data_IF_496085465047
#
_entry.id   IF_496085465047
#
_cell.length_a   1.000
_cell.length_b   1.000
_cell.length_c   1.000
_cell.angle_alpha   90.00
_cell.angle_beta   90.00
_cell.angle_gamma   90.00
#
_symmetry.space_group_name_H-M   'P 1'
#
loop_
_entity.id
_entity.type
_entity.pdbx_description
1 polymer ?
#
# COMPACT_ATOMS: atom_id res chain seq x y z
N UNK A 1 2.84 5.02 24.07
CA UNK A 1 3.03 4.76 22.86
C UNK A 1 2.74 3.33 22.42
N UNK A 2 2.31 3.16 21.78
CA UNK A 2 1.88 1.36 20.88
C UNK A 2 3.57 0.83 21.27
N UNK A 3 3.76 0.15 21.33
CA UNK A 3 5.90 -0.01 21.25
C UNK A 3 5.67 -1.14 20.08
N UNK A 4 6.38 -0.86 19.13
CA UNK A 4 6.42 -1.58 18.10
C UNK A 4 7.69 -2.70 18.23
N UNK A 5 7.51 -3.80 18.04
CA UNK A 5 8.72 -4.73 18.68
C UNK A 5 8.46 -5.61 17.16
N UNK A 6 9.71 -6.40 17.08
CA UNK A 6 9.84 -7.18 16.07
C UNK A 6 8.73 -8.00 16.15
N UNK A 7 8.50 -8.83 17.09
CA UNK A 7 7.45 -9.44 17.77
C UNK A 7 6.12 -9.52 17.10
N UNK A 8 5.97 -7.77 16.98
CA UNK A 8 4.39 -7.72 16.27
C UNK A 8 4.56 -8.04 14.73
N UNK A 9 3.07 -9.06 14.09
CA UNK A 9 3.26 -9.25 13.37
C UNK A 9 3.40 -7.81 12.12
N UNK A 10 3.78 -8.20 11.16
CA UNK A 10 4.02 -7.52 9.92
C UNK A 10 2.80 -6.42 9.63
N UNK A 11 1.63 -6.91 9.72
CA UNK A 11 0.26 -6.20 9.62
C UNK A 11 -0.13 -5.10 10.45
N UNK A 12 0.53 -5.22 12.27
CA UNK A 12 -0.30 -4.47 12.88
C UNK A 12 1.17 -3.41 12.85
N UNK A 13 2.70 -3.76 12.63
CA UNK A 13 3.55 -2.90 12.89
C UNK A 13 3.93 -1.82 11.41
N UNK A 14 3.16 -2.18 10.16
CA UNK A 14 3.62 -1.25 9.01
C UNK A 14 3.26 -0.28 9.06
N UNK A 15 3.53 0.92 9.12
CA UNK A 15 2.97 2.59 8.87
C UNK A 15 1.93 2.49 8.66
N UNK A 16 1.40 1.64 7.45
CA UNK A 16 0.23 1.19 6.56
C UNK A 16 -0.26 -0.28 7.37
N UNK A 17 -0.99 0.24 8.09
CA UNK A 17 -1.42 -1.11 8.92
C UNK A 17 -2.78 -2.00 7.69
N UNK A 18 -2.10 -2.60 7.59
CA UNK A 18 -3.71 -4.18 6.81
C UNK A 18 -4.17 -4.97 7.39
N UNK A 19 -5.02 -5.26 6.69
CA UNK A 19 -5.60 -7.19 6.98
C UNK A 19 -5.72 -7.82 6.07
N UNK A 20 -5.35 -9.27 6.02
CA UNK A 20 -5.61 -10.06 5.00
C UNK A 20 -6.61 -10.80 4.51
N UNK A 21 -6.74 -10.41 3.17
CA UNK A 21 -8.16 -11.11 2.79
C UNK A 21 -8.11 -11.99 1.97
N UNK A 22 -9.42 -12.76 1.47
CA UNK A 22 -9.08 -13.92 0.82
C UNK A 22 -9.92 -14.01 -0.45
N UNK A 23 -9.29 -13.45 -1.76
CA UNK A 23 -9.35 -13.64 -2.75
C UNK A 23 -9.71 -15.05 -3.16
N UNK A 24 -11.10 -15.74 -3.28
CA UNK A 24 -11.32 -17.01 -3.08
C UNK A 24 -12.24 -16.96 -5.01
N UNK A 25 -11.83 -17.83 -5.67
CA UNK A 25 -12.54 -18.28 -7.13
C UNK A 25 -12.58 -19.56 -7.49
N UNK A 26 -13.59 -20.72 -6.98
CA UNK A 26 -13.46 -22.43 -7.02
C UNK A 26 -13.31 -22.13 -8.90
N UNK A 27 -13.29 -21.84 -9.59
CA UNK A 27 -12.85 -21.96 -11.46
C UNK A 27 -11.58 -21.45 -11.17
N UNK A 28 -10.43 -20.61 -10.19
CA UNK A 28 -9.42 -20.62 -10.60
C UNK A 28 -8.36 -21.23 -10.21
N UNK A 29 -7.46 -21.53 -10.61
CA UNK A 29 -6.21 -22.29 -9.37
C UNK A 29 -5.14 -21.08 -10.27
N UNK A 30 -4.38 -20.69 -8.56
CA UNK A 30 -4.52 -21.17 -7.67
C UNK A 30 -5.67 -20.53 -6.78
N UNK A 31 -7.23 -21.35 -6.21
CA UNK A 31 -8.47 -21.39 -5.90
C UNK A 31 -8.44 -19.78 -5.24
N UNK A 32 -7.78 -19.97 -4.19
CA UNK A 32 -7.07 -18.80 -2.94
C UNK A 32 -6.43 -18.11 -3.26
N UNK A 33 -6.29 -16.93 -3.53
CA UNK A 33 -5.15 -15.78 -3.28
C UNK A 33 -5.63 -15.51 -2.42
N UNK A 34 -3.77 -14.62 -1.37
CA UNK A 34 -4.05 -14.12 -0.47
C UNK A 34 -3.92 -12.27 -0.80
N UNK A 35 -5.05 -11.36 -0.56
CA UNK A 35 -4.55 -10.08 -0.57
C UNK A 35 -4.74 -9.41 0.72
N UNK A 36 -4.33 -8.12 0.19
CA UNK A 36 -4.12 -7.11 1.60
C UNK A 36 -5.11 -5.89 1.07
N UNK A 37 -5.82 -5.85 2.08
CA UNK A 37 -6.69 -4.33 2.22
C UNK A 37 -5.83 -3.28 3.69
N UNK A 38 -5.47 -2.53 2.73
CA UNK A 38 -5.12 -1.43 3.90
C UNK A 38 -6.49 -0.94 5.56
N UNK A 39 -5.97 -1.00 6.12
CA UNK A 39 -7.22 -0.18 7.09
C UNK A 39 -7.25 0.93 7.49
N UNK A 40 -6.42 1.80 7.06
CA UNK A 40 -5.94 3.16 6.99
C UNK A 40 -5.66 3.98 6.00
N UNK A 41 -6.19 5.51 5.58
CA UNK A 41 -5.53 5.81 4.57
C UNK A 41 -4.59 6.93 4.28
N UNK A 42 -4.26 6.80 6.05
CA UNK A 42 -3.04 7.85 6.06
C UNK A 42 -2.62 6.63 7.71
N UNK A 43 -1.03 7.53 7.02
CA UNK A 43 -0.28 6.20 8.57
C UNK A 43 -0.28 7.49 9.86
N UNK A 44 -0.33 7.08 10.84
CA UNK A 44 -0.29 7.61 12.57
C UNK A 44 1.07 8.60 12.35
N UNK A 45 0.15 9.99 12.31
CA UNK A 45 0.88 11.70 12.50
C UNK A 45 2.37 11.40 13.17
N UNK A 46 1.66 10.88 15.11
CA UNK A 46 2.99 10.64 15.92
C UNK A 46 4.17 9.46 15.28
N UNK A 47 3.83 8.69 14.66
CA UNK A 47 4.94 8.19 13.76
C UNK A 47 6.03 8.73 12.78
N UNK A 48 5.14 9.31 11.44
CA UNK A 48 5.39 10.00 10.64
C UNK A 48 5.93 11.60 10.63
N UNK A 49 6.09 11.88 11.59
CA UNK A 49 5.78 13.50 12.15
C UNK A 49 4.75 14.06 10.74
N UNK A 50 4.62 15.39 10.49
CA UNK A 50 4.49 16.18 9.65
C UNK A 50 3.98 16.20 8.14
N UNK A 51 5.08 15.13 8.02
CA UNK A 51 4.74 14.50 6.40
C UNK A 51 3.04 14.02 5.63
N UNK A 52 2.87 14.53 5.06
CA UNK A 52 1.57 14.16 4.54
C UNK A 52 1.95 12.83 3.95
N UNK A 53 1.64 11.64 4.02
CA UNK A 53 1.77 9.91 3.52
C UNK A 53 0.26 9.78 3.03
N UNK A 54 -0.05 8.85 2.12
CA UNK A 54 -0.92 8.41 2.06
C UNK A 54 -0.62 6.52 2.21
N UNK A 55 -1.39 5.99 2.25
CA UNK A 55 -1.65 4.20 2.27
C UNK A 55 -2.18 3.89 1.36
N UNK A 56 -1.72 3.42 0.05
CA UNK A 56 -2.35 2.78 -0.97
C UNK A 56 -1.79 1.41 -1.40
N UNK A 57 -2.40 0.65 -1.71
CA UNK A 57 -2.38 -0.71 -2.39
C UNK A 57 -1.20 -0.95 -3.33
N UNK A 58 -0.47 -1.86 -3.42
CA UNK A 58 0.70 -2.05 -3.85
C UNK A 58 -0.06 -3.54 -4.46
N UNK A 59 0.07 -3.42 -6.25
CA UNK A 59 -0.95 -4.27 -6.80
C UNK A 59 0.05 -4.97 -7.54
N UNK A 60 0.14 -5.91 -7.69
CA UNK A 60 0.79 -6.94 -8.43
C UNK A 60 0.10 -8.04 -9.18
N UNK A 61 0.70 -8.14 -10.49
CA UNK A 61 0.00 -9.15 -11.56
C UNK A 61 0.36 -10.72 -11.32
N UNK A 62 -0.61 -11.11 -11.06
CA UNK A 62 -0.51 -13.02 -11.01
C UNK A 62 -0.95 -13.38 -12.82
N UNK A 63 -0.03 -13.89 -12.49
CA UNK A 63 -0.59 -15.39 -14.00
C UNK A 63 -1.37 -16.61 -13.20
N UNK A 64 -2.51 -16.70 -13.37
CA UNK A 64 -3.18 -17.54 -13.19
C UNK A 64 -4.12 -18.79 -14.48
N UNK A 65 -4.61 -20.16 -13.85
CA UNK A 65 -5.12 -20.78 -15.16
C UNK A 65 -6.50 -20.72 -14.52
N UNK A 66 -7.62 -20.03 -15.31
CA UNK A 66 -8.94 -19.90 -15.21
C UNK A 66 -9.76 -21.50 -16.32
N UNK A 67 -10.68 -21.50 -15.56
CA UNK A 67 -11.79 -22.78 -15.90
C UNK A 67 -12.24 -22.01 -16.28
N UNK A 68 -12.69 -22.76 -17.88
CA UNK A 68 -13.59 -22.47 -19.02
C UNK A 68 -15.37 -22.43 -18.25
N UNK A 69 -16.03 -21.74 -19.18
CA UNK A 69 -17.46 -22.16 -18.94
C UNK A 69 -18.18 -23.05 -18.87
N UNK A 70 -17.63 -24.16 -19.61
CA UNK A 70 -18.04 -25.67 -20.33
C UNK A 70 -17.27 -26.53 -19.25
N UNK A 71 -16.63 -25.60 -17.94
CA UNK A 71 -15.83 -27.10 -17.28
C UNK A 71 -14.60 -27.98 -18.02
N UNK A 72 -14.28 -27.77 -18.88
CA UNK A 72 -13.45 -28.63 -19.60
C UNK A 72 -11.63 -28.40 -19.91
N UNK A 73 -11.74 -26.93 -20.24
CA UNK A 73 -10.27 -26.84 -20.13
C UNK A 73 -9.88 -24.92 -19.28
N UNK A 74 -8.56 -25.33 -19.04
CA UNK A 74 -7.50 -23.96 -18.25
C UNK A 74 -7.11 -23.11 -19.61
N UNK A 75 -7.58 -22.07 -19.38
CA UNK A 75 -7.00 -21.12 -19.73
C UNK A 75 -5.87 -20.16 -19.38
N UNK A 76 -4.97 -19.57 -19.84
CA UNK A 76 -4.08 -18.62 -18.97
C UNK A 76 -4.49 -17.04 -18.71
N UNK A 77 -4.76 -16.86 -17.58
CA UNK A 77 -5.42 -15.67 -17.27
C UNK A 77 -4.45 -14.68 -16.45
N UNK A 78 -4.75 -13.17 -16.49
CA UNK A 78 -4.29 -12.33 -15.57
C UNK A 78 -5.14 -12.01 -14.36
N UNK A 79 -4.56 -11.93 -13.09
CA UNK A 79 -5.07 -11.76 -12.26
C UNK A 79 -4.59 -10.26 -11.39
N UNK A 80 -4.67 -9.48 -10.86
CA UNK A 80 -4.61 -7.88 -10.34
C UNK A 80 -4.86 -8.26 -8.91
N UNK A 81 -3.81 -8.50 -7.66
CA UNK A 81 -4.12 -8.77 -6.22
C UNK A 81 -3.44 -7.62 -5.34
N UNK A 82 -3.79 -7.20 -4.45
CA UNK A 82 -3.17 -6.19 -3.80
C UNK A 82 -1.89 -7.53 -2.66
N UNK A 83 -0.66 -6.79 -2.44
CA UNK A 83 0.30 -7.64 -1.85
C UNK A 83 0.25 -7.22 -0.98
N UNK A 84 0.20 -5.25 -0.85
CA UNK A 84 0.63 -4.56 0.52
C UNK A 84 0.22 -3.50 0.49
N UNK A 85 0.05 -2.82 1.82
CA UNK A 85 -0.03 -1.41 1.89
C UNK A 85 1.01 -0.61 1.86
N UNK A 86 1.17 0.57 1.21
CA UNK A 86 2.43 1.33 1.11
C UNK A 86 2.36 2.63 1.45
N UNK A 87 3.45 3.68 2.31
CA UNK A 87 3.10 4.80 2.53
C UNK A 87 3.52 5.39 1.28
N UNK A 88 2.60 6.23 0.16
CA UNK A 88 3.15 7.33 -0.22
C UNK A 88 3.10 8.85 -0.07
N UNK A 89 3.94 9.57 -0.98
CA UNK A 89 4.27 10.64 -1.00
C UNK A 89 3.02 11.47 -2.37
N UNK A 90 2.25 11.87 -1.67
CA UNK A 90 1.35 13.07 -2.92
C UNK A 90 2.01 13.97 -3.59
N UNK A 91 2.46 13.80 -4.80
CA UNK A 91 3.58 14.71 -5.65
C UNK A 91 2.61 16.23 -5.82
N UNK A 92 1.09 15.94 -5.58
CA UNK A 92 0.10 17.06 -6.02
C UNK A 92 0.38 18.12 -4.45
N UNK A 93 0.43 17.68 -3.64
CA UNK A 93 0.49 18.66 -2.11
C UNK A 93 1.99 19.16 -2.33
N UNK A 94 3.01 19.34 -3.37
CA UNK A 94 3.43 20.80 -4.16
C UNK A 94 2.68 21.57 -5.08
N UNK A 95 1.61 20.87 -6.07
CA UNK A 95 0.98 21.99 -6.73
C UNK A 95 -0.28 22.82 -5.92
N UNK A 96 -0.71 22.90 -4.88
CA UNK A 96 -1.40 23.42 -4.39
C UNK A 96 -0.72 23.98 -3.18
N UNK A 97 0.43 24.67 -3.83
CA UNK A 97 0.67 26.08 -2.76
C UNK A 97 0.71 25.97 -1.15
N UNK A 98 0.75 24.92 -0.52
CA UNK A 98 1.50 24.49 0.90
C UNK A 98 2.49 25.40 1.24
N UNK A 99 2.68 26.68 1.97
CA UNK A 99 3.74 27.27 1.92
C UNK A 99 4.33 27.16 3.44
N UNK A 100 4.50 25.74 3.46
CA UNK A 100 4.89 25.04 5.03
C UNK A 100 6.17 24.09 4.64
N UNK A 101 6.94 24.27 3.66
CA UNK A 101 8.13 23.47 2.81
C UNK A 101 9.54 24.93 2.70
N UNK A 102 8.70 26.23 2.64
CA UNK A 102 10.12 26.86 2.71
C UNK A 102 10.87 27.03 4.18
N UNK A 103 12.01 26.17 4.02
CA UNK A 103 13.22 26.88 5.31
C UNK A 103 13.56 27.96 4.37
N UNK A 104 13.71 29.54 5.12
CA UNK A 104 14.62 30.57 4.77
C UNK A 104 15.94 30.39 5.05
N UNK A 105 17.14 29.69 4.22
CA UNK A 105 18.48 29.96 4.35
C UNK A 105 18.78 31.62 4.39
N UNK A 106 19.43 32.02 5.63
CA UNK A 106 19.85 32.91 5.79
C UNK A 106 20.94 33.30 4.74
N UNK A 107 20.97 34.39 3.51
CA UNK A 107 21.81 34.37 2.97
C UNK A 107 22.90 35.07 3.89
N UNK A 108 24.20 34.71 3.58
CA UNK A 108 25.30 35.33 3.93
C UNK A 108 25.36 36.75 3.20
N UNK A 109 25.96 38.00 4.05
CA UNK A 109 26.12 38.77 3.22
C UNK A 109 27.49 38.72 2.99
N UNK A 110 27.65 39.17 1.31
CA UNK A 110 28.96 39.20 0.96
C UNK A 110 30.08 39.79 1.42
N UNK A 111 31.50 39.64 1.99
CA UNK A 111 32.30 40.75 2.46
C UNK A 111 32.84 42.00 1.36
#
# INVERSE_FOLDING_TARGET
MEVVSAETPLRERALCKFEYILNYNPRRLPAALTEVKCSCDRPNSKLVGKRIFECEHLRYQVRVLMFDETCNTFREHIETIALACIPVVQANANADGEADFMFPIKAEVPV
#
